data_IF_174886493926
#
_entry.id   IF_174886493926
#
_cell.length_a   1.000
_cell.length_b   1.000
_cell.length_c   1.000
_cell.angle_alpha   90.00
_cell.angle_beta   90.00
_cell.angle_gamma   90.00
#
_symmetry.space_group_name_H-M   'P 1'
#
loop_
_entity.id
_entity.type
_entity.pdbx_description
1 polymer ?
#
# COMPACT_ATOMS: atom_id res chain seq x y z
N UNK A 1 -26.95 42.74 -53.14
CA UNK A 1 -25.77 41.66 -53.56
C UNK A 1 -25.17 41.39 -52.58
N UNK A 2 -24.24 42.72 -52.10
CA UNK A 2 -23.17 42.27 -51.34
C UNK A 2 -23.85 42.01 -49.85
N UNK A 3 -24.68 42.62 -49.10
CA UNK A 3 -25.06 41.99 -48.02
C UNK A 3 -25.76 40.40 -47.67
N UNK A 4 -26.14 39.88 -48.80
CA UNK A 4 -26.53 38.53 -49.10
C UNK A 4 -24.85 37.72 -49.28
N UNK A 5 -23.80 38.14 -49.62
CA UNK A 5 -22.69 37.10 -49.87
C UNK A 5 -22.13 37.37 -48.22
N UNK A 6 -22.28 38.85 -47.36
CA UNK A 6 -21.90 38.50 -46.03
C UNK A 6 -22.61 37.56 -44.93
N UNK A 7 -23.73 37.48 -45.34
CA UNK A 7 -24.26 36.54 -44.30
C UNK A 7 -24.40 35.13 -44.76
N UNK A 8 -23.91 34.92 -45.67
CA UNK A 8 -23.56 33.48 -46.30
C UNK A 8 -22.33 33.22 -45.67
N UNK A 9 -21.62 33.65 -45.75
CA UNK A 9 -20.21 33.60 -45.30
C UNK A 9 -20.00 33.50 -44.05
N UNK A 10 -20.61 34.22 -43.23
CA UNK A 10 -20.65 34.29 -41.87
C UNK A 10 -21.29 32.80 -41.21
N UNK A 11 -22.88 32.54 -42.07
CA UNK A 11 -23.12 31.43 -41.62
C UNK A 11 -22.41 29.83 -41.95
N UNK A 12 -21.62 30.05 -43.10
CA UNK A 12 -20.37 29.43 -43.14
C UNK A 12 -19.46 28.78 -42.18
N UNK A 13 -18.70 30.09 -41.57
CA UNK A 13 -17.82 30.25 -40.68
C UNK A 13 -18.28 29.27 -39.24
N UNK A 14 -19.88 29.89 -39.24
CA UNK A 14 -20.47 29.32 -38.07
C UNK A 14 -20.26 27.84 -38.07
N UNK A 15 -20.85 27.00 -39.32
CA UNK A 15 -21.19 25.91 -39.83
C UNK A 15 -19.49 25.19 -39.15
N UNK A 16 -18.62 25.41 -39.91
CA UNK A 16 -17.24 25.13 -39.65
C UNK A 16 -16.74 25.15 -38.10
N UNK A 17 -17.15 26.09 -37.13
CA UNK A 17 -16.84 26.11 -35.81
C UNK A 17 -17.80 24.93 -35.80
N UNK A 18 -19.29 24.73 -35.51
CA UNK A 18 -19.88 23.98 -34.96
C UNK A 18 -18.83 22.49 -35.59
N UNK A 19 -19.04 21.84 -36.52
CA UNK A 19 -18.16 20.93 -36.64
C UNK A 19 -16.90 20.70 -36.53
N UNK A 20 -15.99 21.64 -35.80
CA UNK A 20 -14.81 21.41 -35.12
C UNK A 20 -15.25 21.14 -33.47
N UNK A 21 -16.09 21.74 -33.29
CA UNK A 21 -16.41 21.45 -31.88
C UNK A 21 -17.14 20.06 -31.84
N UNK A 22 -17.71 19.34 -32.77
CA UNK A 22 -17.96 18.13 -32.13
C UNK A 22 -17.17 16.89 -32.61
N UNK A 23 -15.75 17.35 -33.28
CA UNK A 23 -14.74 16.64 -33.34
C UNK A 23 -13.92 16.30 -32.10
N UNK A 24 -14.08 17.12 -31.52
CA UNK A 24 -13.32 17.44 -30.00
C UNK A 24 -13.90 16.86 -29.06
N UNK A 25 -15.20 16.21 -29.18
CA UNK A 25 -15.86 15.59 -27.79
C UNK A 25 -15.63 14.11 -27.90
N UNK A 26 -15.63 13.30 -28.98
CA UNK A 26 -15.55 11.43 -29.41
C UNK A 26 -14.20 11.40 -27.97
N UNK A 27 -14.66 11.02 -27.04
CA UNK A 27 -13.76 9.87 -26.27
C UNK A 27 -13.35 8.91 -27.39
N UNK A 28 -12.42 8.41 -27.39
CA UNK A 28 -11.66 7.31 -28.25
C UNK A 28 -12.15 6.07 -27.63
N UNK A 29 -12.15 4.63 -28.06
CA UNK A 29 -12.86 3.75 -27.69
C UNK A 29 -11.95 2.96 -26.72
N UNK A 30 -10.12 3.15 -27.32
CA UNK A 30 -9.27 3.00 -26.22
C UNK A 30 -8.30 3.91 -26.24
N UNK A 31 -7.37 4.01 -25.05
CA UNK A 31 -6.06 4.18 -25.30
C UNK A 31 -4.87 3.45 -24.49
N UNK A 32 -3.65 4.24 -24.71
CA UNK A 32 -2.35 3.57 -24.54
C UNK A 32 -2.12 3.75 -23.12
N UNK A 33 -1.80 3.09 -22.19
CA UNK A 33 -1.43 2.92 -20.55
C UNK A 33 -0.17 2.81 -20.76
N UNK A 34 0.78 3.79 -19.74
CA UNK A 34 1.54 3.16 -19.27
C UNK A 34 2.04 2.68 -18.18
N UNK A 35 2.74 1.66 -17.61
CA UNK A 35 2.55 1.58 -16.35
C UNK A 35 4.37 1.51 -16.31
N UNK A 36 4.84 2.40 -15.17
CA UNK A 36 6.28 2.03 -14.63
C UNK A 36 6.51 2.50 -12.62
N UNK A 37 7.70 2.34 -12.58
CA UNK A 37 8.33 3.06 -11.64
C UNK A 37 9.29 4.05 -11.86
N UNK A 38 9.15 5.16 -10.77
CA UNK A 38 10.34 6.31 -10.95
C UNK A 38 11.15 5.72 -10.68
N UNK A 39 12.86 6.11 -11.12
CA UNK A 39 13.88 5.85 -10.49
C UNK A 39 14.15 6.98 -8.95
N UNK A 40 13.53 7.95 -9.00
CA UNK A 40 13.17 9.16 -8.01
C UNK A 40 12.95 8.12 -6.52
N UNK A 41 13.60 9.07 -5.84
CA UNK A 41 13.89 8.40 -4.20
C UNK A 41 14.08 6.85 -3.82
N UNK A 42 14.79 6.40 -4.73
CA UNK A 42 15.72 5.30 -4.92
C UNK A 42 14.46 4.09 -5.19
N UNK A 43 13.28 4.22 -6.27
CA UNK A 43 12.50 3.11 -6.32
C UNK A 43 11.65 3.16 -5.20
N UNK A 44 11.29 3.55 -4.02
CA UNK A 44 10.28 4.27 -3.09
C UNK A 44 8.94 4.64 -3.96
N UNK A 45 9.23 5.03 -4.92
CA UNK A 45 7.65 5.83 -5.31
C UNK A 45 6.88 4.75 -5.51
N UNK A 46 6.82 4.06 -5.93
CA UNK A 46 6.27 2.56 -6.35
C UNK A 46 5.68 3.13 -7.44
N UNK A 47 4.28 2.09 -8.12
CA UNK A 47 3.74 2.20 -9.62
C UNK A 47 2.92 2.93 -10.26
N UNK A 48 3.66 3.68 -11.04
CA UNK A 48 2.60 5.19 -11.39
C UNK A 48 2.36 4.65 -13.21
N UNK A 49 1.20 5.64 -13.75
CA UNK A 49 0.85 5.63 -14.72
C UNK A 49 0.72 6.91 -16.02
N UNK A 50 0.84 6.33 -17.12
CA UNK A 50 0.82 7.77 -17.86
C UNK A 50 -0.10 7.16 -18.99
N UNK A 51 -0.55 8.26 -19.87
CA UNK A 51 -1.20 7.50 -21.08
C UNK A 51 -1.27 8.34 -21.85
N UNK A 52 -1.38 8.00 -23.30
CA UNK A 52 -1.85 8.47 -24.70
C UNK A 52 -2.27 8.35 -25.48
N UNK A 53 -3.09 9.45 -26.35
CA UNK A 53 -3.72 9.05 -27.70
C UNK A 53 -3.22 8.39 -28.82
N UNK A 54 -2.03 8.74 -29.10
CA UNK A 54 -1.22 8.11 -30.49
C UNK A 54 0.38 7.64 -29.84
N UNK A 55 0.30 7.15 -28.16
CA UNK A 55 1.71 6.31 -28.11
C UNK A 55 2.72 7.45 -27.96
N UNK A 56 2.59 8.06 -28.85
CA UNK A 56 3.95 9.53 -28.40
C UNK A 56 4.38 10.74 -27.23
N UNK A 57 2.98 11.09 -27.01
CA UNK A 57 2.51 12.28 -26.36
C UNK A 57 1.65 11.86 -25.19
N UNK A 58 2.69 11.78 -23.91
CA UNK A 58 2.44 11.00 -23.05
C UNK A 58 1.53 12.36 -21.60
N UNK A 59 0.88 11.70 -21.30
CA UNK A 59 0.72 12.77 -19.87
C UNK A 59 0.21 12.09 -18.92
N UNK A 60 1.05 12.34 -17.46
CA UNK A 60 1.33 11.41 -16.33
C UNK A 60 -0.40 11.66 -15.47
N UNK A 61 -0.69 10.46 -15.02
CA UNK A 61 -1.77 10.52 -14.51
C UNK A 61 -2.16 11.14 -12.98
N UNK A 62 -0.88 11.44 -12.32
CA UNK A 62 -0.91 11.95 -10.91
C UNK A 62 0.68 12.23 -10.88
N UNK A 63 0.95 13.28 -9.80
CA UNK A 63 2.03 13.49 -9.76
C UNK A 63 3.02 13.14 -8.41
N UNK A 64 2.17 13.00 -7.34
CA UNK A 64 3.05 12.37 -6.42
C UNK A 64 2.14 11.00 -5.91
N UNK A 65 1.22 10.66 -6.47
CA UNK A 65 0.65 9.55 -6.17
C UNK A 65 1.01 8.24 -6.67
N UNK A 66 1.13 7.05 -6.00
CA UNK A 66 1.32 5.72 -6.23
C UNK A 66 0.51 4.90 -6.36
N UNK A 67 -0.56 3.98 -7.37
CA UNK A 67 -1.00 3.42 -7.59
C UNK A 67 -0.96 1.70 -6.55
N UNK A 68 0.15 1.36 -6.29
CA UNK A 68 0.67 0.45 -5.08
C UNK A 68 2.27 0.69 -4.88
N UNK A 69 2.38 1.05 -3.45
CA UNK A 69 3.94 0.47 -3.20
C UNK A 69 4.05 -0.85 -2.56
N UNK A 70 5.64 -1.26 -3.29
CA UNK A 70 5.97 -2.31 -2.20
C UNK A 70 5.78 -2.11 -0.81
N UNK A 71 5.29 -3.38 0.28
CA UNK A 71 5.72 -3.39 1.47
C UNK A 71 6.28 -4.18 2.48
N UNK A 72 7.33 -4.53 1.26
CA UNK A 72 8.38 -5.73 1.82
C UNK A 72 9.29 -5.37 3.04
N UNK A 73 9.23 -6.04 3.75
CA UNK A 73 10.47 -5.66 4.96
C UNK A 73 9.95 -4.87 6.03
N UNK A 74 10.68 -4.72 6.56
CA UNK A 74 10.20 -3.84 8.00
C UNK A 74 10.81 -2.87 8.32
N UNK A 75 11.79 -2.48 7.65
CA UNK A 75 12.00 -0.90 7.27
C UNK A 75 11.84 -0.19 5.95
N UNK A 76 11.56 1.02 6.00
CA UNK A 76 11.23 2.21 5.12
C UNK A 76 11.92 1.60 3.67
N UNK A 77 13.75 1.60 4.36
CA UNK A 77 14.68 1.39 2.80
C UNK A 77 14.65 0.02 2.33
N UNK A 78 13.50 -1.37 2.89
CA UNK A 78 13.42 -2.29 2.39
C UNK A 78 12.44 -2.03 1.21
N UNK A 79 11.36 -0.91 1.38
CA UNK A 79 9.95 -0.92 0.20
C UNK A 79 10.21 -0.40 -0.86
N UNK A 80 10.99 -1.26 -1.55
CA UNK A 80 11.31 -0.43 -3.05
C UNK A 80 10.50 -1.57 -3.67
N UNK A 81 10.47 -1.08 -5.50
CA UNK A 81 9.53 -1.18 -6.72
C UNK A 81 10.34 -1.20 -7.28
N UNK A 82 11.75 -1.86 -8.11
CA UNK A 82 11.98 -1.70 -9.52
C UNK A 82 11.35 -2.82 -10.38
N UNK A 83 11.91 -2.18 -11.78
CA UNK A 83 11.65 -2.66 -13.11
C UNK A 83 10.32 -3.53 -12.47
N UNK A 84 8.99 -3.03 -12.13
CA UNK A 84 7.96 -3.47 -12.37
C UNK A 84 7.49 -4.20 -13.88
N UNK A 85 6.68 -5.23 -13.95
CA UNK A 85 6.17 -5.68 -15.22
C UNK A 85 4.73 -5.89 -14.66
N UNK A 86 3.64 -4.80 -15.71
CA UNK A 86 2.54 -5.55 -15.64
C UNK A 86 1.84 -6.17 -16.45
N UNK A 87 0.75 -6.88 -16.43
CA UNK A 87 0.09 -8.21 -17.65
C UNK A 87 -0.99 -8.12 -17.44
N UNK A 88 -2.16 -8.21 -18.65
CA UNK A 88 -3.67 -8.69 -18.17
C UNK A 88 -3.61 -10.34 -18.27
N UNK A 89 -3.89 -10.84 -17.16
CA UNK A 89 -4.11 -11.88 -16.98
C UNK A 89 -5.25 -12.93 -17.82
N UNK A 90 -5.25 -14.09 -18.23
CA UNK A 90 -6.07 -14.95 -18.12
C UNK A 90 -7.08 -15.48 -17.47
N UNK A 91 -7.05 -15.02 -15.98
CA UNK A 91 -8.09 -14.64 -15.13
C UNK A 91 -8.82 -13.31 -15.33
N UNK A 92 -8.73 -12.94 -16.49
CA UNK A 92 -9.22 -11.20 -16.22
C UNK A 92 -8.60 -10.43 -15.31
N UNK A 93 -7.34 -10.43 -14.34
CA UNK A 93 -7.03 -9.57 -13.78
C UNK A 93 -5.54 -9.09 -14.52
N UNK A 94 -5.21 -8.01 -13.81
CA UNK A 94 -4.12 -7.29 -13.97
C UNK A 94 -2.81 -8.16 -12.70
N UNK A 95 -1.94 -7.90 -13.36
CA UNK A 95 -0.57 -8.98 -12.52
C UNK A 95 0.67 -7.81 -12.03
N UNK A 96 1.13 -7.53 -11.20
CA UNK A 96 2.35 -6.66 -11.69
C UNK A 96 3.52 -7.63 -10.75
N UNK A 97 4.48 -7.65 -11.54
CA UNK A 97 5.92 -8.51 -10.84
C UNK A 97 6.85 -7.41 -10.96
N UNK A 98 7.79 -7.31 -9.78
CA UNK A 98 8.75 -6.22 -9.72
C UNK A 98 9.65 -6.49 -8.86
N UNK A 99 10.79 -6.35 -8.87
CA UNK A 99 12.33 -6.23 -8.33
C UNK A 99 12.47 -5.57 -6.74
N UNK A 100 12.51 -6.51 -5.56
CA UNK A 100 11.99 -5.64 -4.17
C UNK A 100 13.63 -5.10 -4.40
N UNK A 101 14.81 -5.39 -4.65
CA UNK A 101 15.94 -4.64 -4.57
C UNK A 101 16.95 -5.18 -5.39
N UNK A 102 18.22 -4.96 -4.90
CA UNK A 102 19.38 -5.90 -5.93
C UNK A 102 19.72 -6.78 -5.96
N UNK A 103 20.02 -7.21 -4.39
CA UNK A 103 20.44 -8.36 -4.11
C UNK A 103 19.48 -9.45 -3.37
N UNK A 104 17.99 -9.12 -3.66
CA UNK A 104 17.04 -10.07 -2.93
C UNK A 104 16.30 -11.47 -4.06
N UNK A 105 16.60 -12.46 -3.50
CA UNK A 105 16.30 -13.86 -3.78
C UNK A 105 14.87 -13.89 -4.23
N UNK A 106 13.81 -13.03 -3.59
CA UNK A 106 12.63 -12.72 -3.54
C UNK A 106 12.14 -12.10 -4.31
N UNK A 107 10.88 -11.74 -5.00
CA UNK A 107 10.11 -10.81 -5.82
C UNK A 107 8.63 -10.58 -5.10
N UNK A 108 8.10 -9.22 -5.63
CA UNK A 108 7.04 -9.09 -5.39
C UNK A 108 5.92 -9.96 -6.42
N UNK A 109 4.64 -9.96 -6.17
CA UNK A 109 3.73 -10.23 -6.80
C UNK A 109 2.37 -9.17 -6.50
N UNK A 110 1.87 -8.58 -7.33
CA UNK A 110 0.43 -8.23 -6.79
C UNK A 110 -0.90 -7.99 -7.76
N UNK A 111 -2.05 -8.44 -7.30
CA UNK A 111 -3.01 -8.59 -8.61
C UNK A 111 -4.26 -7.57 -7.93
N UNK A 112 -4.55 -7.41 -8.93
CA UNK A 112 -6.21 -6.00 -9.21
C UNK A 112 -6.94 -6.39 -10.54
N UNK A 113 -8.18 -5.68 -10.42
CA UNK A 113 -8.97 -5.93 -11.02
C UNK A 113 -9.51 -4.87 -11.76
N UNK A 114 -8.74 -3.72 -11.84
CA UNK A 114 -9.79 -2.00 -11.95
C UNK A 114 -8.31 -1.43 -12.45
N UNK A 115 -6.89 -2.22 -11.81
CA UNK A 115 -5.29 -0.99 -11.80
C UNK A 115 -5.39 0.29 -10.52
N UNK A 116 -6.33 0.38 -10.30
CA UNK A 116 -6.39 1.18 -9.25
C UNK A 116 -6.09 0.78 -7.78
N UNK A 117 -7.30 -0.86 -7.59
CA UNK A 117 -6.87 -1.46 -6.14
C UNK A 117 -5.72 -2.70 -6.37
N UNK A 118 -4.99 -2.37 -5.34
CA UNK A 118 -3.64 -3.69 -5.64
C UNK A 118 -4.34 -4.51 -4.53
N UNK A 119 -4.74 -5.99 -4.54
CA UNK A 119 -4.45 -7.08 -3.45
C UNK A 119 -3.39 -7.01 -2.66
N UNK A 120 -3.28 -7.88 -1.88
CA UNK A 120 -1.96 -8.10 -1.05
C UNK A 120 -1.53 -8.49 -1.76
N UNK A 121 0.00 -8.01 -1.07
CA UNK A 121 1.34 -8.65 -2.21
C UNK A 121 1.86 -9.92 -1.45
N UNK A 122 2.61 -10.76 -2.71
CA UNK A 122 2.85 -12.51 -2.55
C UNK A 122 4.56 -12.03 -2.93
N UNK A 123 5.63 -12.71 -1.96
CA UNK A 123 6.82 -12.84 -1.99
C UNK A 123 7.52 -14.12 -2.44
N UNK A 124 7.28 -14.56 -3.66
CA UNK A 124 7.85 -16.04 -4.09
C UNK A 124 9.53 -15.65 -3.97
N UNK A 125 9.86 -16.59 -3.45
CA UNK A 125 11.50 -17.04 -3.33
C UNK A 125 11.72 -17.50 -4.26
N UNK A 126 13.18 -17.21 -4.91
CA UNK A 126 14.08 -18.11 -5.83
C UNK A 126 15.25 -18.56 -5.00
N UNK A 127 15.63 -19.62 -5.45
CA UNK A 127 15.99 -20.52 -4.77
C UNK A 127 17.71 -20.04 -4.72
N UNK A 128 18.59 -19.43 -6.00
CA UNK A 128 19.63 -19.50 -5.77
C UNK A 128 19.96 -17.70 -6.67
N UNK A 129 20.35 -16.57 -6.43
CA UNK A 129 20.80 -15.88 -6.59
C UNK A 129 19.73 -14.31 -6.53
N UNK A 130 20.03 -13.75 -7.30
CA UNK A 130 18.73 -12.60 -7.11
C UNK A 130 17.90 -12.37 -7.88
N UNK A 131 16.86 -11.19 -8.18
CA UNK A 131 15.67 -11.39 -8.63
C UNK A 131 15.45 -9.70 -9.46
N UNK A 132 16.16 -10.06 -10.76
CA UNK A 132 16.07 -8.41 -11.58
C UNK A 132 15.41 -8.37 -12.96
N UNK A 133 14.93 -7.12 -13.26
CA UNK A 133 14.06 -7.05 -14.44
C UNK A 133 13.34 -7.97 -14.75
N UNK A 134 12.17 -8.13 -14.37
CA UNK A 134 11.28 -9.29 -14.66
C UNK A 134 10.69 -9.12 -15.57
N UNK A 135 10.43 -10.24 -16.74
CA UNK A 135 9.47 -10.08 -17.77
C UNK A 135 8.65 -11.13 -17.83
N UNK A 136 7.03 -11.00 -17.28
CA UNK A 136 5.96 -11.57 -17.75
C UNK A 136 5.53 -11.89 -19.13
N UNK A 137 5.17 -13.24 -19.64
CA UNK A 137 4.69 -13.68 -20.95
C UNK A 137 3.61 -14.66 -20.04
N UNK A 138 2.82 -15.06 -21.60
CA UNK A 138 1.51 -15.26 -21.06
C UNK A 138 1.70 -16.75 -22.27
N UNK A 139 1.83 -18.14 -22.14
CA UNK A 139 1.89 -18.81 -23.32
C UNK A 139 0.77 -19.64 -23.34
N UNK A 140 -0.57 -19.92 -24.47
CA UNK A 140 -1.29 -20.39 -24.54
C UNK A 140 -1.47 -22.12 -24.63
N UNK A 141 -0.49 -22.44 -24.88
CA UNK A 141 -0.20 -23.70 -25.48
C UNK A 141 -0.11 -24.44 -24.20
N UNK A 142 0.68 -24.09 -23.11
CA UNK A 142 1.36 -24.62 -21.68
C UNK A 142 0.23 -23.89 -20.59
N UNK A 143 -0.86 -23.27 -21.15
CA UNK A 143 -1.72 -22.39 -20.39
C UNK A 143 -0.93 -21.76 -18.86
N UNK A 144 0.57 -21.27 -19.22
CA UNK A 144 1.03 -20.93 -18.23
C UNK A 144 1.99 -19.82 -18.45
N UNK A 145 2.28 -18.66 -17.13
CA UNK A 145 3.09 -18.09 -16.89
C UNK A 145 4.53 -17.64 -17.50
N UNK A 146 5.19 -17.45 -18.46
CA UNK A 146 6.56 -17.74 -17.61
C UNK A 146 6.97 -16.30 -17.06
N UNK A 147 8.01 -15.99 -16.14
CA UNK A 147 8.48 -15.25 -15.43
C UNK A 147 10.02 -15.43 -15.73
N UNK A 148 10.68 -14.18 -16.40
CA UNK A 148 12.16 -14.54 -17.02
C UNK A 148 12.28 -13.55 -16.21
N UNK A 149 13.46 -12.88 -15.73
CA UNK A 149 14.32 -12.33 -15.05
C UNK A 149 16.12 -12.61 -14.87
N UNK A 150 16.94 -11.22 -14.57
CA UNK A 150 18.24 -11.56 -14.70
C UNK A 150 18.43 -11.80 -13.08
N UNK A 151 19.67 -12.68 -12.60
CA UNK A 151 20.28 -13.21 -11.92
C UNK A 151 21.50 -13.18 -11.93
N UNK A 152 22.40 -11.90 -11.40
CA UNK A 152 23.98 -12.29 -12.05
C UNK A 152 23.92 -11.61 -13.34
N UNK A 153 24.99 -12.35 -13.85
CA UNK A 153 25.32 -12.47 -15.06
C UNK A 153 24.39 -14.06 -16.07
N UNK A 154 23.06 -14.24 -15.15
CA UNK A 154 22.23 -15.37 -15.96
C UNK A 154 21.06 -14.72 -15.87
N UNK A 155 20.44 -15.50 -17.07
CA UNK A 155 19.13 -14.91 -17.26
C UNK A 155 18.06 -16.42 -17.41
N UNK A 156 17.14 -15.89 -16.33
CA UNK A 156 16.68 -17.45 -15.48
C UNK A 156 15.14 -17.04 -16.04
N UNK A 157 14.46 -18.34 -15.88
CA UNK A 157 12.87 -18.49 -16.18
C UNK A 157 12.53 -19.32 -15.17
N UNK A 158 11.00 -18.60 -14.53
CA UNK A 158 10.39 -19.83 -13.42
C UNK A 158 9.14 -20.03 -14.04
N UNK A 159 8.22 -20.89 -14.26
CA UNK A 159 6.70 -21.05 -14.42
C UNK A 159 6.07 -20.38 -13.71
N UNK A 160 4.55 -20.24 -13.70
CA UNK A 160 3.26 -20.47 -12.87
C UNK A 160 2.01 -20.42 -13.86
N UNK A 161 0.92 -20.72 -13.04
CA UNK A 161 -0.03 -21.59 -13.38
C UNK A 161 -1.25 -19.78 -13.23
N UNK A 162 -0.81 -19.54 -11.41
CA UNK A 162 -2.02 -18.80 -10.87
C UNK A 162 -0.98 -17.61 -10.10
N UNK A 163 0.36 -17.26 -10.32
CA UNK A 163 1.10 -16.55 -9.64
C UNK A 163 1.08 -17.04 -8.15
N UNK A 164 1.11 -17.97 -7.58
CA UNK A 164 1.09 -18.32 -5.97
C UNK A 164 2.35 -19.41 -6.11
N UNK A 165 2.18 -20.42 -6.92
CA UNK A 165 3.47 -21.73 -7.19
C UNK A 165 4.06 -21.36 -8.60
N UNK A 166 5.30 -22.12 -7.74
CA UNK A 166 6.02 -21.56 -9.24
C UNK A 166 7.03 -23.04 -9.19
N UNK A 167 7.26 -22.88 -10.73
CA UNK A 167 8.37 -24.14 -11.03
C UNK A 167 9.94 -23.80 -10.45
N UNK A 168 10.62 -24.70 -10.20
CA UNK A 168 12.38 -24.43 -9.97
C UNK A 168 12.73 -23.62 -11.22
N UNK A 169 13.50 -23.13 -11.43
CA UNK A 169 14.49 -21.75 -12.35
C UNK A 169 14.87 -22.80 -13.44
N UNK A 170 15.07 -22.50 -14.13
CA UNK A 170 15.45 -23.16 -15.39
C UNK A 170 16.89 -21.75 -16.13
N UNK A 171 17.50 -22.11 -16.62
CA UNK A 171 18.58 -20.86 -17.58
C UNK A 171 18.22 -20.69 -18.91
N UNK A 172 17.80 -19.66 -19.34
CA UNK A 172 17.52 -19.54 -20.38
C UNK A 172 18.51 -18.17 -21.62
N UNK A 173 18.49 -18.61 -22.87
CA UNK A 173 19.53 -17.82 -23.53
C UNK A 173 19.17 -16.61 -24.09
N UNK A 174 20.06 -15.71 -24.21
CA UNK A 174 20.02 -14.80 -24.20
C UNK A 174 18.93 -14.20 -25.30
N UNK A 175 18.91 -15.02 -26.41
CA UNK A 175 17.78 -14.65 -27.42
C UNK A 175 16.52 -14.86 -27.10
N UNK A 176 16.45 -15.49 -25.89
CA UNK A 176 14.52 -15.74 -25.03
C UNK A 176 14.69 -14.99 -24.08
N UNK A 177 15.48 -14.07 -23.92
CA UNK A 177 14.97 -12.23 -23.08
C UNK A 177 14.56 -11.49 -23.77
N UNK A 178 13.38 -11.22 -24.40
CA UNK A 178 13.30 -9.60 -25.06
C UNK A 178 12.30 -8.98 -24.35
N UNK A 179 12.88 -8.23 -23.69
CA UNK A 179 11.95 -6.99 -23.31
C UNK A 179 11.18 -6.36 -23.59
N UNK A 180 9.91 -6.31 -23.44
CA UNK A 180 9.20 -5.30 -24.37
C UNK A 180 8.58 -4.00 -24.03
N UNK A 181 9.64 -3.77 -22.58
CA UNK A 181 9.54 -2.23 -21.88
C UNK A 181 9.79 -1.27 -22.85
N UNK A 182 9.22 -0.39 -22.49
CA UNK A 182 10.36 0.90 -23.92
C UNK A 182 10.61 2.10 -23.03
N UNK A 183 11.26 2.77 -23.45
CA UNK A 183 11.71 3.91 -22.42
C UNK A 183 11.25 5.13 -23.06
N UNK A 184 10.39 6.19 -21.65
CA UNK A 184 9.49 7.62 -22.27
C UNK A 184 10.08 8.77 -21.44
N UNK A 185 10.19 9.76 -21.83
CA UNK A 185 10.28 11.30 -21.17
C UNK A 185 8.61 11.66 -20.70
N UNK A 186 8.68 11.56 -19.32
CA UNK A 186 7.46 12.25 -18.29
C UNK A 186 8.25 12.62 -17.35
N UNK A 187 7.47 14.28 -17.60
CA UNK A 187 7.86 15.20 -17.06
C UNK A 187 9.80 15.57 -16.97
N UNK A 188 10.14 15.34 -17.90
CA UNK A 188 11.78 15.21 -17.58
C UNK A 188 12.21 14.35 -17.22
N UNK A 189 11.60 13.16 -16.64
CA UNK A 189 12.10 12.63 -16.38
C UNK A 189 12.38 10.94 -17.23
N UNK A 190 12.88 10.16 -17.52
CA UNK A 190 13.25 9.31 -18.36
C UNK A 190 12.85 7.31 -17.38
N UNK A 191 11.90 7.64 -18.06
CA UNK A 191 10.83 6.17 -17.22
C UNK A 191 11.11 5.11 -18.15
N UNK A 192 11.35 3.60 -17.59
CA UNK A 192 11.10 2.75 -18.33
C UNK A 192 10.01 1.64 -17.96
N UNK A 193 9.19 1.34 -19.51
CA UNK A 193 7.78 0.35 -18.51
C UNK A 193 7.20 -0.39 -19.99
N UNK A 194 5.89 -0.73 -19.46
CA UNK A 194 5.26 -1.30 -19.99
C UNK A 194 3.94 -0.87 -20.80
N UNK A 195 3.70 -0.83 -22.35
CA UNK A 195 2.47 0.04 -22.45
C UNK A 195 1.01 -0.90 -22.74
N UNK A 196 -0.21 -0.68 -22.30
CA UNK A 196 -0.84 -1.44 -22.37
C UNK A 196 -2.42 -0.89 -23.10
N UNK A 197 -3.13 -1.49 -24.38
CA UNK A 197 -4.22 -1.04 -24.53
C UNK A 197 -5.51 -0.83 -23.68
N UNK A 198 -6.13 -0.44 -23.11
CA UNK A 198 -7.22 0.08 -21.99
C UNK A 198 -8.45 0.97 -22.62
N UNK A 199 -9.16 0.15 -22.11
CA UNK A 199 -10.67 1.47 -22.84
C UNK A 199 -10.85 2.98 -22.32
N UNK A 200 -11.28 3.57 -22.89
CA UNK A 200 -11.39 4.60 -22.10
C UNK A 200 -12.00 4.91 -20.79
N UNK A 201 -13.04 3.94 -20.76
CA UNK A 201 -13.44 4.04 -19.20
C UNK A 201 -12.50 3.56 -18.61
N UNK A 202 -11.82 2.84 -18.85
CA UNK A 202 -10.69 1.96 -17.52
C UNK A 202 -10.21 3.57 -17.19
N UNK A 203 -9.70 3.93 -18.17
CA UNK A 203 -8.81 5.56 -18.09
C UNK A 203 -9.43 6.48 -17.24
N UNK A 204 -10.63 6.82 -17.34
CA UNK A 204 -11.30 7.73 -16.67
C UNK A 204 -11.41 7.42 -15.25
N UNK A 205 -11.61 6.07 -15.19
CA UNK A 205 -11.92 5.81 -13.52
C UNK A 205 -10.28 5.84 -12.85
N UNK A 206 -9.31 5.56 -13.65
CA UNK A 206 -8.02 6.09 -12.93
C UNK A 206 -7.83 7.34 -12.86
N UNK A 207 -7.97 7.77 -13.70
CA UNK A 207 -7.72 9.57 -13.78
C UNK A 207 -8.49 10.30 -12.18
N UNK A 208 -10.15 9.47 -12.36
CA UNK A 208 -10.97 9.94 -11.68
C UNK A 208 -10.61 9.69 -9.60
N UNK A 209 -10.24 8.59 -9.66
CA UNK A 209 -9.50 8.00 -8.37
C UNK A 209 -8.38 8.60 -8.26
N UNK A 210 -6.95 8.80 -8.89
CA UNK A 210 -5.72 10.10 -9.01
C UNK A 210 -6.44 11.54 -8.77
N UNK A 211 -7.63 12.33 -9.07
CA UNK A 211 -7.42 13.22 -8.48
C UNK A 211 -8.77 13.65 -7.48
N UNK A 212 -9.18 12.65 -7.08
CA UNK A 212 -10.02 12.41 -5.50
C UNK A 212 -8.80 12.47 -4.56
N UNK A 213 -7.33 11.54 -4.57
CA UNK A 213 -6.24 11.29 -3.96
C UNK A 213 -5.28 12.60 -4.27
N UNK A 214 -5.44 13.20 -4.82
CA UNK A 214 -4.69 14.69 -5.19
C UNK A 214 -5.58 15.49 -4.36
N UNK A 215 -7.10 15.81 -4.37
CA UNK A 215 -8.06 16.50 -3.94
C UNK A 215 -7.93 15.91 -2.34
N UNK A 216 -8.02 15.07 -1.95
CA UNK A 216 -7.54 14.34 -0.49
C UNK A 216 -6.64 15.44 0.58
N UNK A 217 -5.56 14.52 -0.23
CA UNK A 217 -3.68 15.14 -0.41
C UNK A 217 -3.76 16.92 0.41
N UNK A 218 -4.93 17.46 -0.85
CA UNK A 218 -4.53 19.34 -0.75
C UNK A 218 -5.17 19.34 0.12
N UNK A 219 -6.59 18.59 0.88
CA UNK A 219 -7.68 18.77 2.17
C UNK A 219 -6.26 19.00 3.10
N UNK A 220 -5.62 17.89 3.22
CA UNK A 220 -4.85 17.37 4.23
C UNK A 220 -3.54 18.19 4.60
N UNK A 221 -3.07 18.64 3.72
CA UNK A 221 -1.75 19.72 3.57
C UNK A 221 -2.41 21.01 4.39
N UNK A 222 -0.93 21.04 4.77
CA UNK A 222 -1.07 22.12 6.15
C UNK A 222 -1.26 23.89 5.32
N UNK A 223 -0.74 23.19 4.01
CA UNK A 223 -1.06 24.63 2.81
C UNK A 223 -1.83 24.05 1.71
N UNK A 224 -2.52 25.47 1.18
CA UNK A 224 -3.67 25.15 -0.16
C UNK A 224 -3.54 26.23 -0.98
N UNK A 225 -3.49 26.06 -2.47
CA UNK A 225 -3.28 26.61 -3.08
C UNK A 225 -3.87 27.82 -2.91
N UNK A 226 -5.29 27.80 -1.99
CA UNK A 226 -5.82 29.58 -1.98
C UNK A 226 -5.53 29.88 -1.38
N UNK A 227 -4.69 29.50 -0.40
CA UNK A 227 -4.08 30.17 1.31
C UNK A 227 -3.76 31.67 0.84
N UNK A 228 -2.57 32.50 0.11
CA UNK A 228 -2.17 33.08 -0.72
C UNK A 228 -3.41 34.05 -0.95
N UNK A 229 -4.65 33.76 -1.35
CA UNK A 229 -5.69 34.89 -1.48
C UNK A 229 -7.05 34.65 -0.55
N UNK A 230 -6.83 33.47 0.43
CA UNK A 230 -7.88 32.95 1.27
C UNK A 230 -7.11 34.62 2.98
N UNK A 231 -6.25 34.42 3.02
CA UNK A 231 -5.06 34.66 3.53
C UNK A 231 -4.24 35.69 3.71
N UNK A 232 -4.66 36.87 2.06
CA UNK A 232 -3.58 37.97 1.71
C UNK A 232 -3.70 39.18 2.73
N UNK A 233 -4.85 38.98 3.15
CA UNK A 233 -5.02 40.02 4.19
C UNK A 233 -4.61 39.79 5.92
N UNK A 234 -3.75 39.09 6.22
CA UNK A 234 -3.02 38.52 7.27
C UNK A 234 -1.61 39.34 7.40
N UNK A 235 -1.59 39.70 7.91
CA UNK A 235 0.14 40.39 8.83
C UNK A 235 0.94 39.58 9.19
N UNK A 236 1.94 39.40 9.54
CA UNK A 236 2.66 38.72 10.15
C UNK A 236 2.27 39.23 11.63
N UNK A 237 2.61 38.39 12.30
CA UNK A 237 2.38 38.61 14.05
C UNK A 237 4.04 37.76 14.61
N UNK A 238 4.93 39.21 15.22
CA UNK A 238 5.79 39.12 15.94
C UNK A 238 5.58 38.75 17.16
N UNK A 239 5.51 37.28 17.44
CA UNK A 239 5.19 37.13 19.22
C UNK A 239 6.46 36.70 19.84
N UNK A 240 7.02 37.39 20.91
CA UNK A 240 7.72 37.04 21.65
C UNK A 240 7.19 36.61 23.38
N UNK A 241 8.10 35.04 23.19
CA UNK A 241 7.38 34.85 24.23
C UNK A 241 8.46 34.69 25.58
N UNK A 242 8.42 35.32 26.68
CA UNK A 242 9.47 35.55 27.75
C UNK A 242 9.70 34.06 28.85
N UNK A 243 9.89 33.05 29.11
CA UNK A 243 10.14 32.91 29.96
C UNK A 243 10.22 33.28 31.47
N UNK A 244 9.33 33.74 32.66
CA UNK A 244 9.89 34.11 33.95
C UNK A 244 9.59 32.44 35.05
N UNK A 245 11.04 32.31 34.88
CA UNK A 245 11.37 31.20 36.43
C UNK A 245 10.97 31.24 37.40
N UNK A 246 10.79 32.65 38.13
CA UNK A 246 10.28 33.14 39.22
C UNK A 246 8.53 32.43 39.60
N UNK A 247 8.32 32.09 38.06
CA UNK A 247 6.61 31.69 38.11
C UNK A 247 6.62 30.26 37.75
N UNK A 248 7.27 29.40 38.03
CA UNK A 248 7.83 28.75 37.94
C UNK A 248 6.99 27.29 38.69
N UNK A 249 6.12 26.40 38.46
CA UNK A 249 5.61 25.31 39.06
C UNK A 249 6.39 23.80 38.90
N UNK A 250 6.27 23.35 39.86
CA UNK A 250 6.81 22.12 40.06
C UNK A 250 5.78 20.99 38.76
N UNK A 251 6.60 20.91 38.01
CA UNK A 251 5.30 19.76 37.19
C UNK A 251 5.23 18.58 38.03
N UNK A 252 3.98 17.81 38.44
CA UNK A 252 3.78 16.25 38.95
C UNK A 252 4.86 15.44 37.87
N UNK A 253 5.37 14.40 38.64
CA UNK A 253 6.11 13.54 37.91
C UNK A 253 5.07 12.42 37.00
N UNK A 254 3.35 12.27 37.90
CA UNK A 254 2.57 11.87 36.96
C UNK A 254 1.94 12.68 35.60
N UNK A 255 2.67 14.23 35.49
CA UNK A 255 2.54 15.14 34.08
C UNK A 255 2.76 14.63 32.81
N UNK A 256 4.24 13.41 33.36
CA UNK A 256 5.32 13.32 32.12
C UNK A 256 4.22 11.91 31.57
N UNK A 257 3.99 12.59 29.80
CA UNK A 257 3.29 11.87 29.11
C UNK A 257 4.36 10.44 28.89
N UNK A 258 4.11 10.06 28.60
CA UNK A 258 4.58 8.50 27.80
C UNK A 258 3.84 8.25 26.11
N UNK A 259 4.16 8.25 25.08
CA UNK A 259 3.82 7.49 24.10
C UNK A 259 3.65 6.26 24.46
N UNK A 260 2.25 5.90 24.21
CA UNK A 260 1.29 4.88 25.12
C UNK A 260 0.75 4.21 23.49
N UNK A 261 1.25 3.11 23.12
CA UNK A 261 0.55 2.23 21.86
C UNK A 261 0.42 0.52 22.35
N UNK A 262 -0.86 0.08 22.43
CA UNK A 262 -1.71 -1.20 22.71
C UNK A 262 -0.26 -2.07 21.98
N UNK A 263 0.91 -2.01 22.04
CA UNK A 263 1.51 -3.29 21.49
C UNK A 263 2.01 -4.63 22.08
N UNK A 264 2.04 -5.45 21.90
CA UNK A 264 2.30 -6.76 22.90
C UNK A 264 1.73 -6.73 24.40
N UNK A 265 0.53 -6.40 25.18
CA UNK A 265 -0.07 -6.39 25.94
C UNK A 265 0.54 -4.96 26.78
N UNK A 266 1.41 -4.39 26.37
CA UNK A 266 1.18 -2.97 26.50
C UNK A 266 0.44 -2.39 27.78
N UNK A 267 -0.73 -2.84 27.36
CA UNK A 267 -1.86 -2.36 28.80
C UNK A 267 -3.50 -3.10 28.43
N UNK A 268 -3.11 -4.26 29.39
CA UNK A 268 -4.34 -4.80 29.16
C UNK A 268 -6.00 -4.07 29.46
N UNK A 269 -6.34 -3.54 28.08
CA UNK A 269 -7.66 -3.37 28.20
C UNK A 269 -7.69 -1.86 28.81
N UNK A 270 -6.34 -1.11 28.71
CA UNK A 270 -6.43 0.52 29.29
C UNK A 270 -5.12 0.98 29.54
N UNK A 271 -4.95 2.61 29.78
CA UNK A 271 -3.67 2.94 30.52
C UNK A 271 -4.18 2.57 32.40
N UNK A 272 -3.49 1.64 32.90
CA UNK A 272 -3.09 1.48 34.18
C UNK A 272 -1.79 1.17 34.23
N UNK A 273 -1.56 1.75 35.79
CA UNK A 273 -0.29 1.56 36.36
C UNK A 273 0.15 -0.12 36.81
N UNK A 274 -0.52 -0.75 36.36
CA UNK A 274 -0.72 -2.38 36.36
C UNK A 274 0.41 -3.17 35.85
N UNK A 275 0.92 -3.85 36.75
CA UNK A 275 1.78 -4.68 36.41
C UNK A 275 1.68 -5.90 36.48
N UNK A 276 0.80 -6.58 36.88
CA UNK A 276 0.19 -8.07 36.55
C UNK A 276 -0.47 -8.44 35.49
N UNK A 277 -0.04 -9.27 34.70
CA UNK A 277 -0.43 -9.51 33.21
C UNK A 277 -1.73 -10.30 33.74
N UNK A 278 -2.70 -10.52 33.02
CA UNK A 278 -4.01 -11.48 33.02
C UNK A 278 -4.79 -11.52 34.43
N UNK A 279 -4.20 -9.70 35.23
CA UNK A 279 -4.91 -10.04 36.63
C UNK A 279 -6.43 -10.80 36.89
N UNK A 280 -7.21 -10.30 36.08
CA UNK A 280 -8.93 -10.74 36.20
C UNK A 280 -9.25 -11.84 35.70
N UNK A 281 -7.70 -12.83 35.28
CA UNK A 281 -8.54 -13.98 34.94
C UNK A 281 -9.27 -14.29 33.56
N UNK A 282 -9.30 -13.87 32.92
CA UNK A 282 -10.59 -13.20 31.79
C UNK A 282 -9.87 -13.92 30.57
N UNK A 283 -8.60 -14.09 30.60
CA UNK A 283 -7.80 -14.46 29.21
C UNK A 283 -8.41 -15.42 28.64
N UNK A 284 -8.75 -15.91 27.22
CA UNK A 284 -9.39 -17.13 26.96
C UNK A 284 -9.17 -17.22 25.69
N UNK A 285 -8.64 -18.47 24.81
CA UNK A 285 -7.95 -18.88 23.72
C UNK A 285 -8.14 -18.28 22.54
N UNK A 286 -9.89 -17.76 22.31
CA UNK A 286 -10.24 -17.13 21.70
C UNK A 286 -9.78 -15.64 21.60
N UNK A 287 -9.44 -14.83 22.47
CA UNK A 287 -8.49 -13.88 22.10
C UNK A 287 -7.08 -13.77 20.74
N UNK A 288 -6.79 -15.09 20.54
CA UNK A 288 -6.16 -15.42 20.00
C UNK A 288 -6.72 -16.16 18.21
N UNK A 289 -7.80 -15.95 18.41
CA UNK A 289 -8.17 -16.77 17.12
C UNK A 289 -7.94 -18.20 17.24
N UNK A 290 -7.84 -18.28 19.20
CA UNK A 290 -7.67 -19.98 19.27
C UNK A 290 -6.43 -20.74 18.74
N UNK A 291 -5.72 -19.51 18.45
CA UNK A 291 -4.32 -20.32 18.01
C UNK A 291 -3.38 -20.25 18.59
N UNK A 292 -3.40 -19.92 19.86
CA UNK A 292 -2.80 -20.03 21.47
C UNK A 292 -3.73 -20.52 22.56
N UNK A 293 -3.00 -22.09 23.06
CA UNK A 293 -4.22 -23.09 23.99
C UNK A 293 -3.76 -22.03 25.25
N UNK A 294 -2.57 -21.41 25.16
CA UNK A 294 -1.63 -21.28 26.56
C UNK A 294 -2.36 -19.52 27.00
N UNK A 295 -3.30 -19.02 26.49
CA UNK A 295 -3.80 -17.93 26.24
C UNK A 295 -4.80 -18.58 27.22
N UNK A 296 -5.41 -18.67 28.26
CA UNK A 296 -6.32 -19.19 29.40
C UNK A 296 -6.03 -18.42 30.35
N UNK A 297 -7.00 -18.58 31.20
CA UNK A 297 -7.80 -18.25 32.45
C UNK A 297 -6.06 -18.16 33.34
N UNK A 298 -5.19 -18.78 33.33
CA UNK A 298 -4.49 -19.00 34.44
C UNK A 298 -2.72 -18.60 34.01
N UNK A 299 -3.01 -18.01 32.00
CA UNK A 299 -1.81 -17.34 31.89
C UNK A 299 -1.32 -16.39 32.14
N UNK A 300 0.22 -16.67 32.27
CA UNK A 300 1.06 -15.45 33.74
C UNK A 300 1.12 -16.01 34.76
N UNK A 301 0.24 -16.35 35.39
CA UNK A 301 -0.01 -17.41 36.89
C UNK A 301 0.78 -18.41 37.10
N UNK A 302 1.92 -18.45 38.17
CA UNK A 302 2.14 -19.67 38.21
C UNK A 302 1.94 -20.30 39.49
N UNK A 303 1.73 -21.33 39.91
CA UNK A 303 1.10 -21.92 40.59
C UNK A 303 1.97 -23.01 41.54
N UNK A 304 2.25 -23.08 42.85
CA UNK A 304 3.03 -23.89 43.57
C UNK A 304 2.30 -25.62 43.16
N UNK A 305 1.14 -25.45 43.63
CA UNK A 305 0.47 -26.75 43.53
C UNK A 305 -0.93 -26.11 42.55
N UNK A 306 -1.29 -27.04 41.32
CA UNK A 306 -2.52 -26.49 40.69
C UNK A 306 -3.79 -27.36 41.23
N UNK A 307 -3.02 -27.94 42.10
CA UNK A 307 -4.71 -28.90 42.58
C UNK A 307 -5.27 -27.97 43.34
N UNK A 308 -4.87 -26.28 44.00
CA UNK A 308 -5.59 -25.50 45.37
C UNK A 308 -6.42 -24.73 44.61
N UNK A 309 -6.34 -24.65 43.16
CA UNK A 309 -6.83 -23.69 42.94
C UNK A 309 -7.79 -23.50 41.52
N UNK A 310 -9.01 -22.96 41.59
CA UNK A 310 -10.03 -23.13 40.50
C UNK A 310 -10.25 -21.59 39.65
N UNK A 311 -10.22 -21.42 38.89
CA UNK A 311 -10.82 -20.53 37.99
C UNK A 311 -12.25 -20.49 38.18
N UNK A 312 -13.08 -19.31 38.43
CA UNK A 312 -14.52 -19.65 38.32
C UNK A 312 -15.31 -18.17 37.92
N UNK A 313 -16.60 -18.79 37.65
CA UNK A 313 -17.10 -17.25 36.89
C UNK A 313 -18.72 -17.14 37.47
N UNK A 314 -18.87 -18.25 38.39
CA UNK A 314 -20.25 -17.98 38.84
C UNK A 314 -20.01 -18.42 40.82
N UNK A 315 -20.69 -17.56 41.01
CA UNK A 315 -21.02 -16.65 41.11
C UNK A 315 -20.22 -15.74 40.59
N UNK A 316 -20.53 -14.41 39.83
CA UNK A 316 -19.91 -13.80 39.90
C UNK A 316 -19.50 -12.36 41.02
N UNK A 317 -18.14 -12.09 41.64
CA UNK A 317 -17.61 -10.99 42.38
C UNK A 317 -18.60 -9.84 41.87
N UNK A 318 -18.24 -9.69 40.52
CA UNK A 318 -18.43 -8.08 40.13
C UNK A 318 -18.64 -8.54 38.21
N UNK A 319 -20.24 -7.49 37.82
CA UNK A 319 -20.82 -8.27 36.55
C UNK A 319 -19.72 -7.86 35.47
N UNK A 320 -18.48 -7.29 35.92
CA UNK A 320 -17.97 -6.25 34.55
C UNK A 320 -16.43 -7.42 34.95
N UNK A 321 -16.13 -8.28 35.92
CA UNK A 321 -14.83 -9.14 35.84
C UNK A 321 -15.90 -10.22 36.65
N UNK A 322 -16.06 -11.40 35.88
CA UNK A 322 -17.17 -12.51 36.71
C UNK A 322 -15.77 -13.15 37.09
N UNK A 323 -15.07 -13.14 36.45
CA UNK A 323 -13.89 -14.71 36.54
C UNK A 323 -13.14 -14.16 37.78
N UNK A 324 -12.73 -15.18 38.46
CA UNK A 324 -11.58 -14.85 39.78
C UNK A 324 -11.15 -16.51 40.19
N UNK A 325 -9.94 -15.99 41.06
CA UNK A 325 -9.76 -17.38 41.07
C UNK A 325 -10.18 -18.13 42.40
N UNK A 326 -10.56 -19.11 42.81
CA UNK A 326 -10.95 -19.66 43.88
C UNK A 326 -9.78 -20.39 44.72
N UNK A 327 -9.14 -19.87 46.20
CA UNK A 327 -8.62 -20.63 46.82
C UNK A 327 -9.20 -21.56 47.79
N UNK A 328 -9.22 -22.86 47.53
CA UNK A 328 -10.19 -23.64 48.82
C UNK A 328 -9.24 -23.35 50.26
N UNK A 329 -9.62 -23.51 51.29
CA UNK A 329 -8.83 -22.61 52.52
C UNK A 329 -8.32 -24.21 53.22
N UNK A 330 -8.36 -25.15 52.37
CA UNK A 330 -7.40 -26.79 52.76
C UNK A 330 -6.08 -26.20 53.13
N UNK A 331 -5.15 -25.24 52.85
CA UNK A 331 -3.93 -25.20 52.76
C UNK A 331 -3.45 -24.18 52.84
N UNK A 332 -3.32 -23.10 53.88
CA UNK A 332 -3.36 -21.36 53.81
C UNK A 332 -2.05 -21.48 53.99
N UNK A 333 -0.99 -22.15 53.11
CA UNK A 333 0.01 -22.07 52.89
C UNK A 333 1.18 -22.12 51.69
N UNK A 334 0.05 -22.27 49.79
CA UNK A 334 0.25 -22.18 49.13
C UNK A 334 0.75 -21.06 48.38
N UNK A 335 1.80 -20.72 47.74
CA UNK A 335 2.46 -19.40 47.36
C UNK A 335 1.41 -19.39 45.87
N UNK A 336 0.62 -18.07 45.86
CA UNK A 336 0.46 -17.40 44.50
C UNK A 336 1.20 -16.50 43.96
N UNK A 337 1.99 -16.68 42.84
CA UNK A 337 2.46 -15.50 42.10
C UNK A 337 2.31 -15.01 40.97
N UNK A 338 2.31 -13.46 40.41
CA UNK A 338 2.31 -13.71 39.28
C UNK A 338 3.24 -14.14 37.84
#
# INVERSE_FOLDING_TARGET
MMRICISLALSLIFLLQLSAQSTLNSKPDSVYLLSYATTKNRGHNGLHYAWSHDGKSWNKVSNEFSFVKSDYGSWGSQKRMLSPFVIFGKDKKWHAVWSLNEDESRFAHAESDDLISWRRQSYPDIKEGNFLDPIVSFNPNSNNYSVLFKSGDQLKKVTTSDFKTYTEETLIAQSDYKDPRKSFEIDGENVTGNVHRVSWWTLEKILNHAELKNYKNLLYSETMSQDAVRFAGLKPVDVTVKAVPENSKAISDMLIGIFYEDINYAADGGLYAELVQNRSFEYTPSDRNNRDQSWNHSHSWSLSDKSDVEVETSPPIHDNTPTYAGLPLKNPAVPFSP
#
